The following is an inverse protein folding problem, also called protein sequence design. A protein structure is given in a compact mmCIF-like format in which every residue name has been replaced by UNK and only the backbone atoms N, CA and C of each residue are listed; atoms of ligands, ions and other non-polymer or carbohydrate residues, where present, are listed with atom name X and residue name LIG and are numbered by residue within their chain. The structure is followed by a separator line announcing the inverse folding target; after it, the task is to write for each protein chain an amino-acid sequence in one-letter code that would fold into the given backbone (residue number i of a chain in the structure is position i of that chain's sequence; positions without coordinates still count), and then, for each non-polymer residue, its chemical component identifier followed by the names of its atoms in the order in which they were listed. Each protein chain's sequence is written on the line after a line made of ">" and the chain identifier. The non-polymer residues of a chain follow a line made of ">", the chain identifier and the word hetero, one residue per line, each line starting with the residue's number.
data_IF_075075367992
#
_entry.id   IF_075075367992
#
_cell.length_a   1.000
_cell.length_b   1.000
_cell.length_c   1.000
_cell.angle_alpha   90.00
_cell.angle_beta   90.00
_cell.angle_gamma   90.00
#
_symmetry.space_group_name_H-M   'P 1'
#
loop_
_entity.id
_entity.type
_entity.pdbx_description
1 polymer ?
#
# COMPACT_ATOMS: atom_id res chain seq x y z
N UNK A 1 52.43 -37.03 -30.75
CA UNK A 1 52.43 -36.95 -29.47
C UNK A 1 53.59 -36.06 -28.95
N UNK A 2 52.92 -34.74 -28.60
CA UNK A 2 53.45 -33.66 -28.02
C UNK A 2 52.92 -33.16 -26.66
N UNK A 3 53.19 -33.61 -25.61
CA UNK A 3 52.72 -33.00 -24.32
C UNK A 3 52.80 -31.59 -23.90
N UNK A 4 52.09 -30.43 -24.09
CA UNK A 4 52.01 -29.26 -23.19
C UNK A 4 51.87 -29.12 -21.97
N UNK A 5 53.50 -28.69 -21.65
CA UNK A 5 53.46 -28.42 -20.06
C UNK A 5 52.51 -27.49 -19.32
N UNK A 6 51.80 -27.98 -18.55
CA UNK A 6 51.20 -26.75 -18.17
C UNK A 6 52.21 -25.74 -17.17
N UNK A 7 51.57 -24.67 -17.85
CA UNK A 7 51.95 -23.58 -17.12
C UNK A 7 51.28 -22.81 -15.64
N UNK A 8 51.74 -24.00 -15.12
CA UNK A 8 50.98 -23.58 -13.45
C UNK A 8 51.39 -22.43 -12.90
N UNK A 9 50.45 -21.12 -13.20
CA UNK A 9 50.40 -19.92 -12.58
C UNK A 9 51.03 -19.87 -10.74
N UNK A 10 51.88 -19.23 -11.02
CA UNK A 10 52.99 -18.61 -9.84
C UNK A 10 52.19 -18.92 -8.42
N UNK A 11 51.89 -19.97 -7.34
CA UNK A 11 50.74 -19.83 -6.29
C UNK A 11 50.97 -18.07 -5.49
N UNK A 12 49.60 -17.74 -5.79
CA UNK A 12 49.58 -16.72 -4.98
C UNK A 12 49.86 -16.46 -3.24
N UNK A 13 50.46 -15.63 -2.77
CA UNK A 13 51.15 -15.54 -1.29
C UNK A 13 49.70 -15.81 -0.70
N UNK A 14 49.39 -16.13 0.25
CA UNK A 14 48.03 -16.01 1.02
C UNK A 14 48.15 -14.47 2.30
N UNK A 15 47.16 -13.69 1.01
CA UNK A 15 46.78 -12.70 1.93
C UNK A 15 46.21 -12.69 3.34
N UNK A 16 46.41 -11.87 4.24
CA UNK A 16 45.45 -11.58 5.12
C UNK A 16 43.86 -11.45 4.96
N UNK A 17 43.37 -11.17 3.42
CA UNK A 17 42.20 -10.82 3.40
C UNK A 17 41.73 -12.06 2.48
N UNK A 18 42.37 -13.27 2.48
CA UNK A 18 41.87 -14.60 1.84
C UNK A 18 40.40 -15.01 2.71
N UNK A 19 40.95 -15.14 3.73
CA UNK A 19 40.18 -15.65 5.01
C UNK A 19 38.90 -15.17 4.89
N UNK A 20 38.55 -13.46 4.72
CA UNK A 20 37.54 -12.48 4.86
C UNK A 20 36.98 -12.81 3.21
N UNK A 21 37.58 -13.18 2.05
CA UNK A 21 36.81 -12.98 0.70
C UNK A 21 36.55 -14.43 1.44
N UNK A 22 36.93 -15.62 1.35
CA UNK A 22 36.09 -16.59 1.47
C UNK A 22 35.12 -16.74 2.02
N UNK A 23 35.00 -16.09 3.40
CA UNK A 23 34.21 -16.37 4.50
C UNK A 23 32.38 -15.40 3.53
N UNK A 24 33.14 -14.67 3.17
CA UNK A 24 32.50 -13.56 1.88
C UNK A 24 31.62 -14.57 0.74
N UNK A 25 32.77 -14.99 0.22
CA UNK A 25 31.87 -16.01 -1.38
C UNK A 25 30.78 -17.24 -0.59
N UNK A 26 31.55 -17.68 0.40
CA UNK A 26 30.99 -18.69 0.90
C UNK A 26 29.52 -18.10 1.60
N UNK A 27 29.17 -17.40 1.59
CA UNK A 27 27.71 -16.46 2.32
C UNK A 27 26.99 -16.06 1.05
N UNK A 28 27.88 -15.24 0.16
CA UNK A 28 27.67 -15.63 -1.21
C UNK A 28 26.66 -16.65 -1.91
N UNK A 29 27.78 -17.56 -1.80
CA UNK A 29 27.07 -18.79 -2.26
C UNK A 29 25.71 -19.41 -1.66
N UNK A 30 25.46 -18.94 -0.32
CA UNK A 30 24.21 -19.87 -0.14
C UNK A 30 23.11 -19.22 -0.21
N UNK A 31 23.65 -17.57 -0.52
CA UNK A 31 22.73 -16.77 -0.80
C UNK A 31 21.87 -16.77 -2.42
N UNK A 32 22.97 -16.79 -2.99
CA UNK A 32 22.53 -17.49 -4.66
C UNK A 32 21.96 -18.74 -4.82
N UNK A 33 22.06 -19.90 -3.61
CA UNK A 33 21.10 -20.69 -3.70
C UNK A 33 19.82 -20.66 -3.16
N UNK A 34 19.86 -19.98 -2.34
CA UNK A 34 18.17 -19.55 -1.83
C UNK A 34 17.71 -18.91 -2.90
N UNK A 35 18.23 -17.59 -3.48
CA UNK A 35 17.79 -17.04 -4.48
C UNK A 35 17.66 -17.74 -5.64
N UNK A 36 18.19 -18.51 -6.40
CA UNK A 36 17.63 -20.09 -7.45
C UNK A 36 16.68 -20.84 -7.00
N UNK A 37 16.07 -20.96 -5.51
CA UNK A 37 15.00 -21.75 -5.33
C UNK A 37 13.62 -20.54 -5.67
N UNK A 38 14.05 -19.84 -5.09
CA UNK A 38 12.71 -18.48 -5.46
C UNK A 38 12.45 -17.90 -7.19
N UNK A 39 13.17 -17.85 -7.60
CA UNK A 39 13.44 -17.48 -8.80
C UNK A 39 13.41 -18.57 -9.98
N UNK A 40 12.13 -18.94 -10.59
CA UNK A 40 11.99 -19.72 -11.40
C UNK A 40 12.92 -19.16 -12.84
N UNK A 41 13.47 -19.84 -13.54
CA UNK A 41 14.55 -19.58 -14.60
C UNK A 41 13.41 -19.98 -15.97
N UNK A 42 12.40 -20.81 -16.06
CA UNK A 42 11.57 -21.13 -17.22
C UNK A 42 10.55 -19.46 -17.23
N UNK A 43 10.58 -18.49 -16.83
CA UNK A 43 10.08 -17.44 -16.84
C UNK A 43 10.71 -16.28 -17.67
N UNK A 44 12.69 -16.60 -17.91
CA UNK A 44 13.44 -16.15 -18.68
C UNK A 44 14.01 -16.64 -19.90
N UNK A 45 13.78 -15.92 -21.31
CA UNK A 45 14.11 -16.12 -22.41
C UNK A 45 15.65 -16.71 -22.89
N UNK A 46 16.63 -15.38 -21.67
CA UNK A 46 18.08 -15.92 -21.48
C UNK A 46 18.38 -15.71 -20.12
N UNK A 47 19.72 -16.44 -20.37
CA UNK A 47 20.77 -16.53 -18.95
C UNK A 47 20.84 -15.17 -18.54
N UNK A 48 20.87 -14.24 -19.33
CA UNK A 48 21.42 -12.62 -18.59
C UNK A 48 20.13 -11.88 -18.47
N UNK A 49 19.53 -12.04 -18.26
CA UNK A 49 18.11 -11.73 -18.25
C UNK A 49 17.67 -12.30 -16.47
N UNK A 50 17.96 -13.41 -16.19
CA UNK A 50 17.79 -14.35 -15.13
C UNK A 50 18.84 -13.54 -14.45
N UNK A 51 20.00 -13.60 -15.09
CA UNK A 51 21.58 -13.05 -14.03
C UNK A 51 20.93 -11.55 -13.25
N UNK A 52 20.22 -10.75 -14.23
CA UNK A 52 19.61 -9.56 -13.58
C UNK A 52 18.68 -9.34 -12.65
N UNK A 53 17.56 -10.95 -12.78
CA UNK A 53 16.55 -10.71 -11.69
C UNK A 53 17.41 -11.80 -10.42
N UNK A 54 17.77 -12.13 -10.57
CA UNK A 54 18.88 -12.82 -9.58
C UNK A 54 19.57 -12.15 -8.55
N UNK A 55 20.61 -11.13 -9.68
CA UNK A 55 20.78 -10.11 -9.01
C UNK A 55 20.58 -8.46 -8.28
N UNK A 56 19.28 -8.65 -8.34
CA UNK A 56 18.17 -7.92 -7.83
C UNK A 56 17.77 -8.34 -6.39
N UNK A 57 17.54 -9.73 -6.13
CA UNK A 57 16.91 -10.45 -4.85
C UNK A 57 18.42 -10.55 -4.41
N UNK A 58 19.41 -11.30 -4.87
CA UNK A 58 20.84 -11.16 -3.93
C UNK A 58 20.67 -9.87 -3.17
N UNK A 59 20.20 -8.21 -3.76
CA UNK A 59 21.16 -7.53 -3.37
C UNK A 59 20.29 -7.38 -2.33
N UNK A 60 19.04 -7.58 -2.33
CA UNK A 60 17.50 -7.32 -1.08
C UNK A 60 17.91 -8.23 -0.04
N UNK A 61 18.40 -9.50 -0.02
CA UNK A 61 18.80 -10.30 0.98
C UNK A 61 20.04 -10.21 1.27
N UNK A 62 20.95 -9.57 1.10
CA UNK A 62 22.19 -8.94 1.48
C UNK A 62 22.27 -7.77 2.08
N UNK A 63 21.26 -6.33 1.77
CA UNK A 63 20.79 -5.80 2.26
C UNK A 63 20.15 -6.22 3.45
N UNK A 64 19.27 -7.03 3.73
CA UNK A 64 18.05 -7.53 5.07
C UNK A 64 19.51 -8.40 6.22
N UNK A 65 20.20 -9.12 5.27
CA UNK A 65 21.23 -9.94 6.00
C UNK A 65 22.56 -8.95 6.84
N UNK A 66 21.86 -7.30 6.22
CA UNK A 66 23.17 -6.30 6.71
C UNK A 66 23.20 -6.04 8.66
N UNK A 67 21.82 -6.40 9.13
CA UNK A 67 21.34 -6.25 10.50
C UNK A 67 22.14 -7.20 10.81
N UNK A 68 22.55 -8.30 10.63
CA UNK A 68 22.38 -9.85 11.04
C UNK A 68 24.03 -9.42 11.95
N UNK A 69 24.88 -9.95 12.97
CA UNK A 69 25.93 -9.61 13.02
C UNK A 69 26.15 -10.79 13.02
N UNK A 70 26.09 -11.81 12.83
CA UNK A 70 26.56 -13.20 12.22
C UNK A 70 27.72 -13.46 10.49
N UNK A 71 26.76 -12.35 9.69
CA UNK A 71 27.13 -12.09 8.49
C UNK A 71 28.07 -11.15 8.31
N UNK A 72 29.18 -11.74 7.46
CA UNK A 72 30.22 -10.78 6.86
C UNK A 72 30.20 -9.14 6.31
N UNK A 73 28.49 -9.18 6.76
CA UNK A 73 27.63 -7.79 5.72
C UNK A 73 27.30 -6.99 6.95
N UNK A 74 27.45 -7.62 8.13
CA UNK A 74 27.40 -6.49 9.30
C UNK A 74 27.54 -5.30 9.40
N UNK A 75 26.71 -4.29 9.70
CA UNK A 75 27.27 -2.93 9.50
C UNK A 75 27.88 -2.33 8.47
N UNK A 76 27.26 -2.76 7.07
CA UNK A 76 28.46 -2.25 6.30
C UNK A 76 26.87 -1.96 5.58
N UNK A 77 27.75 -0.68 4.49
CA UNK A 77 26.91 -0.52 3.34
C UNK A 77 26.92 -1.55 2.14
N UNK A 78 25.57 -2.24 2.03
CA UNK A 78 25.61 -3.13 1.29
C UNK A 78 25.67 -2.41 0.04
N UNK A 79 26.18 -2.42 -1.17
CA UNK A 79 26.35 -2.44 -2.90
C UNK A 79 25.43 -3.29 -3.15
N UNK A 80 25.14 -3.18 -4.30
CA UNK A 80 24.16 -3.38 -5.46
C UNK A 80 24.83 -4.82 -6.03
N UNK A 81 24.73 -6.33 -6.00
CA UNK A 81 24.77 -7.00 -6.52
C UNK A 81 24.97 -6.85 -8.11
N UNK A 82 26.43 -7.04 -8.66
CA UNK A 82 26.20 -6.67 -10.15
C UNK A 82 25.91 -8.63 -10.66
N UNK A 83 25.19 -8.90 -12.20
CA UNK A 83 24.49 -9.54 -12.50
C UNK A 83 26.00 -9.58 -13.44
N UNK A 84 27.41 -9.04 -13.79
CA UNK A 84 28.37 -9.30 -14.34
C UNK A 84 29.05 -10.30 -13.24
N UNK A 85 28.71 -10.50 -11.80
CA UNK A 85 29.69 -11.67 -11.32
C UNK A 85 28.94 -12.42 -11.10
N UNK A 86 27.81 -12.70 -11.44
CA UNK A 86 27.48 -14.19 -11.84
C UNK A 86 28.13 -14.93 -12.76
N UNK A 87 27.94 -13.79 -13.96
CA UNK A 87 28.60 -14.30 -15.18
C UNK A 87 30.16 -14.57 -15.35
N UNK A 88 30.65 -13.70 -14.54
CA UNK A 88 32.45 -13.28 -14.62
C UNK A 88 32.67 -14.87 -13.67
N UNK A 89 32.28 -14.90 -12.55
CA UNK A 89 32.73 -16.22 -11.54
C UNK A 89 31.83 -17.50 -12.08
N UNK A 90 33.09 -18.26 -12.28
CA UNK A 90 33.17 -20.02 -12.53
C UNK A 90 31.84 -20.28 -11.46
N UNK A 91 31.89 -20.54 -10.54
CA UNK A 91 31.57 -20.97 -9.28
C UNK A 91 30.36 -20.50 -9.45
N UNK A 92 30.06 -19.52 -9.10
CA UNK A 92 28.27 -18.90 -9.81
C UNK A 92 28.01 -19.13 -10.48
N UNK A 93 28.46 -19.05 -11.85
CA UNK A 93 27.80 -19.67 -12.80
C UNK A 93 27.52 -20.63 -13.79
N UNK A 94 28.09 -21.82 -12.84
CA UNK A 94 27.68 -22.98 -13.26
C UNK A 94 26.93 -23.44 -12.35
N UNK A 95 26.48 -22.66 -11.17
CA UNK A 95 24.93 -22.78 -10.25
C UNK A 95 23.45 -22.11 -10.79
N UNK A 96 24.30 -21.17 -11.66
CA UNK A 96 23.24 -20.70 -12.40
C UNK A 96 23.13 -21.06 -13.67
N UNK A 97 23.74 -22.16 -14.61
CA UNK A 97 23.70 -22.55 -16.05
C UNK A 97 23.11 -23.80 -15.12
N UNK A 98 23.14 -24.40 -14.33
CA UNK A 98 22.10 -25.72 -14.04
C UNK A 98 21.18 -25.82 -13.45
N UNK A 99 20.66 -24.67 -12.67
CA UNK A 99 19.16 -23.62 -12.63
C UNK A 99 18.90 -23.49 -13.49
N UNK A 100 18.86 -22.95 -14.65
CA UNK A 100 18.61 -22.21 -15.95
C UNK A 100 18.41 -23.23 -16.79
N UNK A 101 19.28 -24.31 -17.16
CA UNK A 101 19.20 -25.52 -18.40
C UNK A 101 17.93 -26.72 -17.38
N UNK A 102 17.95 -26.84 -16.37
CA UNK A 102 17.19 -27.67 -15.37
C UNK A 102 15.48 -27.34 -16.14
N UNK A 103 15.20 -26.00 -15.70
CA UNK A 103 14.19 -25.42 -15.66
C UNK A 103 13.54 -25.49 -17.51
N UNK A 104 14.71 -25.82 -18.36
CA UNK A 104 14.40 -25.98 -19.87
C UNK A 104 14.05 -27.37 -20.21
N UNK A 105 14.45 -28.46 -19.34
CA UNK A 105 14.22 -29.50 -19.78
C UNK A 105 13.04 -29.90 -19.20
N UNK A 106 12.60 -29.24 -18.12
CA UNK A 106 10.57 -29.19 -18.04
C UNK A 106 9.85 -28.83 -19.02
N UNK A 107 10.48 -27.97 -20.33
CA UNK A 107 9.65 -27.35 -21.10
C UNK A 107 9.52 -28.10 -22.13
N UNK A 108 9.95 -29.74 -22.02
CA UNK A 108 9.57 -30.52 -22.77
C UNK A 108 8.29 -31.56 -22.40
N UNK A 109 6.85 -30.91 -23.08
CA UNK A 109 5.86 -31.57 -23.61
C UNK A 109 5.11 -31.14 -22.60
N UNK A 110 3.70 -30.31 -23.68
CA UNK A 110 2.76 -29.78 -23.32
C UNK A 110 1.50 -30.80 -23.11
N UNK A 111 1.69 -31.86 -21.73
CA UNK A 111 0.30 -32.74 -21.71
C UNK A 111 -0.92 -31.61 -21.64
N UNK A 112 -1.67 -32.24 -22.27
CA UNK A 112 -2.97 -31.59 -22.41
C UNK A 112 -3.44 -30.81 -21.06
N UNK A 113 -3.90 -29.34 -20.67
CA UNK A 113 -3.65 -29.09 -19.43
C UNK A 113 -4.97 -29.17 -19.24
N UNK A 114 -5.41 -30.21 -18.36
CA UNK A 114 -6.56 -30.42 -17.96
C UNK A 114 -7.56 -29.47 -17.52
N UNK A 115 -8.43 -29.38 -18.01
CA UNK A 115 -9.48 -27.92 -18.34
C UNK A 115 -9.66 -27.21 -16.23
N UNK A 116 -9.52 -28.48 -15.65
CA UNK A 116 -10.10 -27.91 -14.68
C UNK A 116 -8.68 -27.14 -13.95
N UNK A 117 -6.76 -27.06 -14.47
CA UNK A 117 -5.89 -26.87 -14.21
C UNK A 117 -6.05 -25.33 -14.65
N UNK A 118 -6.63 -25.05 -15.41
CA UNK A 118 -6.75 -23.72 -16.41
C UNK A 118 -8.04 -23.02 -15.44
N UNK A 119 -8.94 -23.59 -15.18
CA UNK A 119 -9.81 -22.85 -14.29
C UNK A 119 -9.28 -22.24 -12.63
N UNK A 120 -8.13 -23.34 -12.30
CA UNK A 120 -7.30 -23.25 -10.99
C UNK A 120 -6.50 -21.85 -11.24
N UNK A 121 -6.19 -21.94 -12.68
CA UNK A 121 -4.94 -20.86 -12.69
C UNK A 121 -5.54 -19.10 -12.60
N UNK A 122 -6.41 -19.67 -13.86
CA UNK A 122 -7.79 -17.88 -13.45
C UNK A 122 -8.56 -18.24 -12.32
N UNK A 123 -8.79 -18.41 -11.15
CA UNK A 123 -9.09 -18.48 -9.94
C UNK A 123 -7.68 -17.70 -9.30
N UNK A 124 -6.64 -18.39 -9.40
CA UNK A 124 -5.52 -17.84 -8.80
C UNK A 124 -4.82 -16.53 -9.38
N UNK A 125 -5.23 -16.47 -11.07
CA UNK A 125 -4.60 -15.17 -11.09
C UNK A 125 -5.89 -13.87 -10.77
N UNK A 126 -6.49 -14.14 -10.36
CA UNK A 126 -7.59 -13.43 -9.96
C UNK A 126 -7.92 -12.93 -8.31
N UNK A 127 -7.32 -13.93 -7.47
CA UNK A 127 -7.04 -13.83 -6.47
C UNK A 127 -5.34 -12.86 -6.36
N UNK A 128 -4.70 -12.73 -7.33
CA UNK A 128 -3.34 -12.64 -7.12
C UNK A 128 -3.53 -11.03 -7.67
N UNK A 129 -4.40 -10.86 -8.48
CA UNK A 129 -5.22 -9.48 -8.86
C UNK A 129 -5.95 -8.84 -7.79
N UNK A 130 -6.53 -9.32 -6.91
CA UNK A 130 -6.91 -8.76 -5.55
C UNK A 130 -6.13 -8.55 -4.22
N UNK A 131 -5.12 -9.12 -4.69
CA UNK A 131 -4.25 -9.27 -3.77
C UNK A 131 -3.00 -7.96 -3.87
N UNK A 132 -2.94 -7.40 -5.40
CA UNK A 132 -2.27 -6.69 -5.48
C UNK A 132 -2.76 -4.96 -5.66
N UNK A 133 -3.93 -5.13 -5.86
CA UNK A 133 -5.37 -4.10 -5.65
C UNK A 133 -5.24 -3.56 -4.47
N UNK A 134 -5.20 -5.00 -2.75
CA UNK A 134 -5.24 -5.03 -2.11
C UNK A 134 -3.73 -3.73 -1.60
N UNK A 135 -2.51 -4.28 -2.18
CA UNK A 135 -1.48 -4.05 -1.66
C UNK A 135 -1.24 -2.70 -2.41
N UNK A 136 -1.73 -1.89 -3.29
CA UNK A 136 -1.53 -1.54 -4.18
C UNK A 136 -2.66 0.42 -2.86
N UNK A 137 -3.63 -0.21 -2.55
CA UNK A 137 -4.28 0.56 -1.69
C UNK A 137 -3.74 0.56 0.06
N UNK A 138 -3.11 -0.66 0.12
CA UNK A 138 -2.37 -0.38 1.57
C UNK A 138 -0.84 0.58 1.18
N UNK A 139 -0.62 0.79 0.01
CA UNK A 139 0.64 1.89 -0.25
C UNK A 139 0.67 2.98 -0.45
N UNK A 140 -0.96 3.39 -0.57
CA UNK A 140 -1.25 4.89 -0.87
C UNK A 140 -2.01 4.83 0.55
N UNK A 141 -2.32 4.02 1.68
CA UNK A 141 -2.39 4.87 2.75
C UNK A 141 -4.16 4.80 2.86
N UNK A 142 -4.28 4.69 1.95
CA UNK A 142 -5.79 4.41 1.80
C UNK A 142 -6.59 3.08 2.04
N UNK A 143 -6.87 2.51 3.18
CA UNK A 143 -8.15 1.71 3.69
C UNK A 143 -9.40 1.55 3.46
N UNK A 144 -9.47 2.52 2.36
CA UNK A 144 -11.15 2.57 1.59
C UNK A 144 -11.43 1.30 0.69
N UNK A 145 -11.84 0.35 1.51
CA UNK A 145 -12.97 -0.37 0.06
C UNK A 145 -13.74 0.47 -0.47
N UNK A 146 -13.32 0.48 -2.13
CA UNK A 146 -13.68 1.63 -2.78
C UNK A 146 -15.09 1.47 -3.00
N UNK A 147 -15.25 0.34 -3.15
CA UNK A 147 -16.74 -0.32 -3.37
C UNK A 147 -18.09 0.65 -2.48
N UNK A 148 -17.48 0.75 -1.19
CA UNK A 148 -18.08 0.97 0.46
C UNK A 148 -18.20 1.97 0.46
N UNK A 149 -16.95 3.04 -0.19
CA UNK A 149 -16.78 4.62 -0.03
C UNK A 149 -17.92 5.26 -0.97
N UNK A 150 -17.94 4.81 -2.18
CA UNK A 150 -18.62 5.59 -3.29
C UNK A 150 -20.11 5.33 -3.21
N UNK A 151 -20.62 4.21 -2.24
CA UNK A 151 -21.93 4.23 -2.09
C UNK A 151 -22.09 4.90 -0.80
N UNK A 152 -21.61 5.08 0.62
CA UNK A 152 -21.21 5.84 1.92
C UNK A 152 -21.16 7.36 0.75
N UNK A 153 -20.58 7.36 0.21
CA UNK A 153 -20.32 9.40 -0.27
C UNK A 153 -21.34 9.22 -1.34
N UNK A 154 -22.38 8.72 -2.31
CA UNK A 154 -23.76 9.15 -2.43
C UNK A 154 -24.81 9.18 -1.32
N UNK A 155 -25.04 8.48 -0.11
CA UNK A 155 -25.48 8.26 0.77
C UNK A 155 -25.50 9.75 1.32
N UNK A 156 -24.17 10.66 1.92
CA UNK A 156 -24.10 11.45 2.60
C UNK A 156 -24.11 12.35 1.92
N UNK A 157 -23.71 12.72 0.43
CA UNK A 157 -24.18 13.94 -0.34
C UNK A 157 -25.59 13.88 -0.84
N UNK A 158 -26.55 12.41 -0.52
CA UNK A 158 -28.00 12.82 -0.06
C UNK A 158 -28.23 13.59 0.94
N UNK A 159 -28.00 12.80 1.92
CA UNK A 159 -27.85 13.57 3.54
C UNK A 159 -27.61 14.66 3.52
N UNK A 160 -26.80 15.21 2.99
CA UNK A 160 -26.32 16.69 2.97
C UNK A 160 -27.19 17.57 2.64
N UNK A 161 -27.84 17.47 1.23
CA UNK A 161 -28.36 17.93 0.34
C UNK A 161 -30.19 17.88 1.10
N UNK A 162 -30.28 16.62 2.17
CA UNK A 162 -31.47 17.07 2.52
C UNK A 162 -31.47 17.95 3.80
N UNK A 163 -30.45 17.67 4.94
CA UNK A 163 -30.04 19.15 5.60
C UNK A 163 -29.82 20.06 5.38
N UNK A 164 -29.43 20.80 4.04
CA UNK A 164 -29.64 21.79 3.25
C UNK A 164 -30.71 21.86 3.27
N UNK A 165 -31.61 21.31 2.18
CA UNK A 165 -33.11 21.76 2.08
C UNK A 165 -33.87 21.87 3.56
N UNK A 166 -34.01 20.99 4.59
CA UNK A 166 -34.65 21.57 5.81
C UNK A 166 -33.80 22.64 6.35
N UNK A 167 -32.30 23.02 6.65
CA UNK A 167 -32.64 24.30 7.14
C UNK A 167 -32.81 25.12 5.98
N UNK A 168 -32.97 25.41 4.88
CA UNK A 168 -33.31 26.39 3.84
C UNK A 168 -34.75 26.76 4.47
N UNK A 169 -35.94 25.70 4.15
CA UNK A 169 -36.98 25.87 4.88
C UNK A 169 -37.26 26.20 6.40
N UNK A 170 -36.69 25.68 7.13
CA UNK A 170 -36.68 26.23 8.37
C UNK A 170 -36.32 27.49 8.73
N UNK A 171 -35.21 28.38 7.94
CA UNK A 171 -34.84 29.67 7.64
C UNK A 171 -35.95 30.41 7.14
N UNK A 172 -36.31 29.80 6.14
CA UNK A 172 -37.33 30.93 5.86
C UNK A 172 -38.85 30.92 6.35
N UNK A 173 -39.39 29.78 7.23
CA UNK A 173 -40.15 29.95 8.36
C UNK A 173 -40.50 30.69 9.52
N UNK A 174 -38.70 30.62 10.15
CA UNK A 174 -38.37 31.75 11.16
C UNK A 174 -38.39 32.91 10.88
N UNK A 175 -37.99 33.45 9.56
CA UNK A 175 -38.05 34.71 9.04
C UNK A 175 -39.76 35.81 9.05
N UNK A 176 -40.45 34.42 8.22
CA UNK A 176 -42.41 35.01 8.34
C UNK A 176 -42.62 34.60 9.86
N UNK A 177 -41.99 34.02 11.06
CA UNK A 177 -42.05 33.84 12.21
C UNK A 177 -42.13 35.29 13.52
N UNK A 178 -40.70 35.19 12.90
CA UNK A 178 -39.73 36.52 13.14
C UNK A 178 -41.32 37.81 13.57
N UNK A 179 -41.91 37.78 11.78
CA UNK A 179 -42.53 38.89 11.77
C UNK A 179 -44.06 38.83 12.22
N UNK A 180 -44.06 38.11 13.04
CA UNK A 180 -45.63 37.70 13.69
C UNK A 180 -45.19 37.21 15.36
N UNK A 181 -44.11 37.48 15.81
CA UNK A 181 -43.65 36.94 16.96
C UNK A 181 -43.17 38.58 17.79
N UNK A 182 -43.34 38.60 19.04
CA UNK A 182 -42.39 39.71 20.11
C UNK A 182 -41.44 38.91 20.47
N UNK A 183 -40.69 39.44 20.31
CA UNK A 183 -39.17 38.76 21.70
C UNK A 183 -39.25 40.10 22.63
N UNK A 184 -39.30 39.64 24.08
CA UNK A 184 -39.06 40.34 25.29
C UNK A 184 -38.24 40.06 26.12
N UNK A 185 -36.85 41.10 26.35
CA UNK A 185 -35.77 40.59 27.24
C UNK A 185 -35.74 40.60 28.44
N UNK A 186 -36.91 41.67 28.76
CA UNK A 186 -37.13 42.04 30.02
C UNK A 186 -38.29 41.91 30.64
N UNK A 187 -39.09 40.89 31.69
CA UNK A 187 -40.13 40.97 32.08
C UNK A 187 -40.64 42.69 32.77
N UNK A 188 -42.54 42.51 31.93
CA UNK A 188 -42.91 43.52 31.62
C UNK A 188 -44.38 43.27 32.43
N UNK A 189 -45.08 44.43 32.42
CA UNK A 189 -46.00 44.25 33.59
C UNK A 189 -47.29 43.52 32.45
N UNK A 190 -47.11 43.46 31.50
CA UNK A 190 -48.03 42.47 30.31
C UNK A 190 -47.92 41.04 30.39
N UNK A 191 -46.15 40.77 30.35
CA UNK A 191 -45.34 40.10 30.07
C UNK A 191 -44.47 39.72 31.34
N UNK A 192 -44.73 38.49 32.16
CA UNK A 192 -43.69 38.17 33.00
C UNK A 192 -43.12 37.44 33.49
N UNK A 193 -42.62 36.91 32.03
CA UNK A 193 -42.14 35.98 32.00
C UNK A 193 -40.89 36.45 30.33
N UNK A 194 -39.68 36.87 30.21
CA UNK A 194 -38.75 36.89 28.94
C UNK A 194 -38.82 36.12 28.34
N UNK A 195 -38.92 36.26 26.91
CA UNK A 195 -39.16 35.06 25.82
C UNK A 195 -39.84 35.59 25.10
N UNK A 196 -40.23 34.68 23.78
CA UNK A 196 -40.97 34.68 22.76
C UNK A 196 -42.58 34.65 23.07
N UNK A 197 -43.18 35.58 22.22
CA UNK A 197 -44.53 35.43 21.89
C UNK A 197 -45.21 35.95 21.10
N UNK A 198 -46.17 34.69 21.10
CA UNK A 198 -47.32 35.39 19.44
C UNK A 198 -48.30 36.25 20.01
N UNK A 199 -48.92 36.61 18.95
CA UNK A 199 -50.56 37.15 19.03
C UNK A 199 -51.44 36.00 19.70
N UNK A 200 -51.01 34.58 20.27
CA UNK A 200 -52.19 33.66 21.07
C UNK A 200 -51.13 33.31 22.41
N UNK A 201 -49.97 33.73 22.59
CA UNK A 201 -49.60 33.45 23.81
C UNK A 201 -47.56 33.16 23.76
N UNK A 202 -47.49 32.85 24.97
CA UNK A 202 -46.00 32.60 25.01
C UNK A 202 -45.94 30.91 24.50
N UNK A 203 -44.27 31.22 23.66
CA UNK A 203 -43.83 30.26 22.76
C UNK A 203 -42.97 29.42 23.30
N UNK A 204 -41.81 30.19 23.87
CA UNK A 204 -40.74 29.67 24.40
C UNK A 204 -39.85 31.03 25.19
N UNK A 205 -38.85 30.13 26.48
CA UNK A 205 -37.87 31.37 26.93
C UNK A 205 -36.80 31.63 26.24
N UNK A 206 -36.19 32.40 27.07
CA UNK A 206 -35.31 33.49 26.31
C UNK A 206 -33.72 32.42 26.41
N UNK A 207 -33.99 31.38 26.93
CA UNK A 207 -32.89 30.61 27.08
C UNK A 207 -33.30 28.99 25.84
N UNK A 208 -34.18 28.67 25.51
CA UNK A 208 -34.61 28.26 24.74
C UNK A 208 -34.61 28.89 23.26
N UNK A 209 -35.02 30.07 23.22
CA UNK A 209 -34.72 30.99 21.72
C UNK A 209 -33.11 30.84 21.95
N UNK A 210 -32.13 30.98 22.90
CA UNK A 210 -30.63 30.90 22.35
C UNK A 210 -29.93 29.36 22.08
N UNK A 211 -30.68 28.77 22.62
CA UNK A 211 -30.11 27.14 22.36
C UNK A 211 -30.49 26.85 20.95
N UNK A 212 -31.89 27.04 20.71
CA UNK A 212 -32.48 27.20 19.18
C UNK A 212 -31.30 27.58 18.12
N UNK A 213 -31.12 28.74 18.42
CA UNK A 213 -30.28 29.81 17.83
C UNK A 213 -28.69 29.40 17.39
N UNK A 214 -28.01 28.76 18.65
CA UNK A 214 -26.50 28.29 18.48
C UNK A 214 -26.68 26.84 17.62
N UNK A 215 -27.81 25.59 18.23
CA UNK A 215 -27.74 24.71 17.22
C UNK A 215 -28.07 24.52 15.37
N UNK A 216 -28.92 25.81 15.35
CA UNK A 216 -28.88 26.83 14.30
C UNK A 216 -27.55 27.04 13.33
N UNK A 217 -26.50 27.57 14.23
CA UNK A 217 -25.75 27.74 13.38
C UNK A 217 -24.66 26.82 13.57
N UNK A 218 -24.67 26.27 14.32
CA UNK A 218 -23.89 24.89 14.19
C UNK A 218 -24.01 23.66 13.38
N UNK A 219 -25.47 23.34 13.05
CA UNK A 219 -25.98 22.90 11.69
C UNK A 219 -25.57 23.53 10.25
N UNK A 220 -25.79 24.49 9.87
CA UNK A 220 -25.56 25.77 9.25
C UNK A 220 -24.01 25.67 9.15
N UNK A 221 -22.53 25.23 9.64
CA UNK A 221 -21.49 25.11 9.76
C UNK A 221 -21.34 24.05 9.27
N UNK A 222 -22.08 22.59 9.73
CA UNK A 222 -21.97 21.64 9.36
C UNK A 222 -22.10 21.41 7.78
N UNK A 223 -23.00 22.22 7.63
CA UNK A 223 -23.64 22.02 5.83
C UNK A 223 -22.53 22.02 5.22
N UNK A 224 -21.47 23.03 5.64
CA UNK A 224 -20.15 24.10 4.61
C UNK A 224 -19.17 23.47 4.99
N UNK A 225 -19.28 22.76 5.72
CA UNK A 225 -17.96 22.21 6.30
C UNK A 225 -17.34 20.70 5.71
N UNK A 226 -18.87 20.07 5.12
CA UNK A 226 -18.54 18.70 4.31
C UNK A 226 -17.53 19.29 2.93
N UNK A 227 -16.03 19.21 3.50
CA UNK A 227 -15.53 19.26 1.95
C UNK A 227 -15.49 18.03 0.91
N UNK A 228 -16.40 17.36 0.65
CA UNK A 228 -16.95 16.13 -0.30
C UNK A 228 -17.09 16.75 -1.91
N UNK A 229 -17.38 18.17 -2.02
CA UNK A 229 -17.66 18.78 -3.21
C UNK A 229 -16.21 19.85 -3.55
N UNK A 230 -14.85 19.40 -3.80
CA UNK A 230 -14.40 20.01 -4.95
C UNK A 230 -13.56 18.95 -5.92
#
# INVERSE_FOLDING_TARGET
>A
MKKKQNDSKPGRKPSTFDKFVAARSAEIEKIIKQALRVIDATKYGNVTDYCKALAGVISEVREAKSGDPTTPFFNKKVRSFSYITLLRNESYRRMVDIAFNHGRETLEQPQAVSEDALLRIASLQAQVNLLKDRLSGIRTGDNSNALVDANAQETIKKLAAYLGTTLAVYSTMRKHFLQVTKVVSSPTEKEKIAGLYSSVGFIADLEALHEIEDGRKFLEQLSKSSPAIQ
#
